data_IF_649915560687
#
_entry.id   IF_649915560687
#
_cell.length_a   1.000
_cell.length_b   1.000
_cell.length_c   1.000
_cell.angle_alpha   90.00
_cell.angle_beta   90.00
_cell.angle_gamma   90.00
#
_symmetry.space_group_name_H-M   'P 1'
#
loop_
_entity.id
_entity.type
_entity.pdbx_description
1 polymer ?
#
# COMPACT_ATOMS: atom_id res chain seq x y z
N UNK A 1 2.07 10.76 5.02
CA UNK A 1 0.93 9.76 5.54
C UNK A 1 1.09 9.57 6.62
N UNK A 2 -0.44 9.82 7.36
CA UNK A 2 -1.21 9.28 8.58
C UNK A 2 -2.33 8.23 8.56
N UNK A 3 -2.14 7.25 8.98
CA UNK A 3 -3.45 6.16 8.98
C UNK A 3 -4.62 6.67 9.35
N UNK A 4 -5.64 6.75 8.87
CA UNK A 4 -7.23 7.60 9.66
C UNK A 4 -7.38 8.53 10.39
N UNK A 5 -6.40 8.99 11.00
CA UNK A 5 -6.75 10.40 12.08
C UNK A 5 -6.03 11.86 11.29
N UNK A 6 -7.29 12.02 10.57
CA UNK A 6 -6.83 13.41 9.99
C UNK A 6 -6.83 14.78 10.47
N UNK A 7 -7.42 14.35 11.84
CA UNK A 7 -7.06 15.39 12.91
C UNK A 7 -4.95 15.39 13.33
N UNK A 8 -4.23 14.38 13.46
CA UNK A 8 -3.72 13.65 13.27
C UNK A 8 -2.39 14.69 12.17
N UNK A 9 -2.78 14.14 11.15
CA UNK A 9 -2.47 14.85 10.07
C UNK A 9 -2.64 15.91 9.64
N UNK A 10 -3.43 17.04 10.07
CA UNK A 10 -3.89 18.62 9.76
C UNK A 10 -2.64 18.99 10.87
N UNK A 11 -2.67 18.11 12.28
CA UNK A 11 -2.04 19.18 13.01
C UNK A 11 -0.10 19.25 12.78
N UNK A 12 0.05 18.12 12.47
CA UNK A 12 1.91 17.54 12.01
C UNK A 12 1.77 18.22 10.93
N UNK A 13 1.32 18.42 9.96
CA UNK A 13 1.05 18.93 8.41
C UNK A 13 1.47 17.94 7.41
N UNK A 14 1.22 16.43 7.79
CA UNK A 14 1.36 15.02 7.01
C UNK A 14 0.74 15.66 5.65
N UNK A 15 1.40 15.13 4.58
CA UNK A 15 1.15 15.45 3.07
C UNK A 15 -0.10 14.67 2.70
N UNK A 16 -0.64 13.62 3.74
CA UNK A 16 -1.78 12.70 3.08
C UNK A 16 -2.42 12.02 4.24
N UNK A 17 -3.34 11.29 4.02
CA UNK A 17 -3.68 9.90 4.96
C UNK A 17 -4.08 8.66 3.89
N UNK A 18 -4.47 7.52 4.90
CA UNK A 18 -4.40 6.41 4.20
C UNK A 18 -5.62 5.97 5.09
N UNK A 19 -6.38 5.40 4.12
CA UNK A 19 -8.16 5.32 5.30
C UNK A 19 -8.21 3.61 4.74
N UNK A 20 -8.65 3.48 5.86
CA UNK A 20 -8.73 2.28 6.52
C UNK A 20 -9.65 1.38 6.98
N UNK A 21 -10.87 2.09 7.24
CA UNK A 21 -11.99 2.18 7.93
C UNK A 21 -13.37 1.40 6.95
N UNK A 22 -13.84 2.87 6.09
CA UNK A 22 -14.87 2.53 5.36
C UNK A 22 -15.01 3.15 4.06
N UNK A 23 -15.62 2.71 2.87
CA UNK A 23 -15.91 3.28 1.76
C UNK A 23 -16.38 5.25 1.99
N UNK A 24 -17.69 5.56 3.26
CA UNK A 24 -17.85 6.48 3.58
C UNK A 24 -16.40 7.44 4.21
N UNK A 25 -15.55 6.52 5.06
CA UNK A 25 -14.99 7.79 5.26
C UNK A 25 -13.84 7.87 3.93
N UNK A 26 -13.89 7.38 3.40
CA UNK A 26 -12.53 7.28 2.10
C UNK A 26 -13.46 8.52 1.04
N UNK A 27 -14.47 8.47 1.01
CA UNK A 27 -15.51 9.88 0.30
C UNK A 27 -15.16 10.79 1.15
N UNK A 28 -15.13 11.16 2.68
CA UNK A 28 -14.97 12.42 2.92
C UNK A 28 -13.74 13.03 3.17
N UNK A 29 -12.93 11.72 2.90
CA UNK A 29 -11.33 12.15 3.30
C UNK A 29 -11.04 12.82 1.86
N UNK A 30 -11.33 12.69 0.29
CA UNK A 30 -11.00 12.68 -0.69
C UNK A 30 -11.71 14.10 -0.87
N UNK A 31 -13.23 14.31 -0.31
CA UNK A 31 -13.83 15.71 -0.84
C UNK A 31 -13.14 16.68 -0.35
N UNK A 32 -12.31 16.57 1.16
CA UNK A 32 -11.67 17.56 2.31
C UNK A 32 -10.17 17.60 1.93
N UNK A 33 -9.92 16.67 1.29
CA UNK A 33 -8.24 16.84 1.84
C UNK A 33 -7.67 16.95 0.20
N UNK A 34 -8.48 16.40 -1.08
CA UNK A 34 -7.88 16.32 -2.70
C UNK A 34 -7.90 17.56 -2.89
N UNK A 35 -7.23 18.44 -4.17
CA UNK A 35 -6.04 17.47 -4.50
C UNK A 35 -5.26 17.72 -3.61
N UNK A 36 -5.32 18.75 -2.53
CA UNK A 36 -4.42 19.43 -1.80
C UNK A 36 -3.06 18.31 -0.82
N UNK A 37 -3.92 17.53 -1.06
CA UNK A 37 -3.05 16.43 0.07
C UNK A 37 -3.42 14.71 -0.71
N UNK A 38 -2.52 13.87 -0.65
CA UNK A 38 -2.86 12.89 -1.02
C UNK A 38 -4.15 12.02 0.12
N UNK A 39 -4.28 11.03 -0.53
CA UNK A 39 -5.34 10.24 0.00
C UNK A 39 -5.11 8.78 -0.54
N UNK A 40 -5.01 7.51 0.37
CA UNK A 40 -5.07 6.36 -0.02
C UNK A 40 -5.74 5.50 0.37
N UNK A 41 -6.42 4.57 -0.47
CA UNK A 41 -7.61 3.30 0.27
C UNK A 41 -6.62 2.30 0.14
N UNK A 42 -7.05 1.58 1.79
CA UNK A 42 -6.70 0.25 1.85
C UNK A 42 -7.60 -0.62 2.98
N UNK A 43 -7.10 -1.50 3.20
CA UNK A 43 -7.52 -2.77 4.01
C UNK A 43 -9.03 -3.28 3.27
N UNK A 44 -8.71 -3.40 1.85
CA UNK A 44 -9.40 -3.79 0.58
C UNK A 44 -9.46 -4.99 0.55
N UNK A 45 -10.25 -6.29 0.71
CA UNK A 45 -10.76 -7.62 0.43
C UNK A 45 -11.12 -8.00 -0.38
N UNK A 46 -11.74 -7.57 -1.00
CA UNK A 46 -12.46 -8.15 -2.58
C UNK A 46 -12.23 -7.45 -3.66
N UNK A 47 -12.56 -7.76 -4.62
CA UNK A 47 -12.37 -7.00 -6.09
C UNK A 47 -13.48 -5.99 -6.28
N UNK A 48 -14.51 -6.49 -5.46
CA UNK A 48 -15.99 -4.96 -5.47
C UNK A 48 -15.81 -4.17 -4.45
N UNK A 49 -15.04 -4.64 -3.38
CA UNK A 49 -14.34 -3.20 -2.74
C UNK A 49 -13.43 -2.52 -2.89
N UNK A 50 -12.44 -3.03 -3.50
CA UNK A 50 -11.54 -1.98 -4.24
C UNK A 50 -12.07 -1.57 -5.51
N UNK A 51 -13.41 -2.10 -6.13
CA UNK A 51 -13.91 -1.59 -7.29
C UNK A 51 -14.44 -0.14 -6.68
N UNK A 52 -15.24 -0.29 -5.32
CA UNK A 52 -15.98 0.95 -4.70
C UNK A 52 -15.22 1.95 -4.40
N UNK A 53 -13.96 1.41 -3.68
CA UNK A 53 -12.97 2.78 -3.24
C UNK A 53 -12.21 3.30 -4.94
N UNK A 54 -12.18 2.23 -5.67
CA UNK A 54 -11.43 3.12 -6.93
C UNK A 54 -12.50 4.12 -7.75
N UNK A 55 -13.82 3.74 -7.46
CA UNK A 55 -14.92 4.72 -7.94
C UNK A 55 -14.52 6.36 -7.66
N UNK A 56 -14.03 5.98 -6.30
CA UNK A 56 -13.64 7.78 -5.51
C UNK A 56 -12.75 8.14 -6.07
N UNK A 57 -12.15 7.25 -6.98
CA UNK A 57 -10.44 8.23 -7.30
C UNK A 57 -9.75 8.49 -5.98
N UNK A 58 -9.16 7.45 -5.44
CA UNK A 58 -8.28 8.00 -4.40
C UNK A 58 -6.81 8.16 -5.48
N UNK A 59 -5.64 8.58 -4.53
CA UNK A 59 -4.47 8.34 -5.32
C UNK A 59 -3.94 7.50 -5.32
N UNK A 60 -3.90 6.46 -4.36
CA UNK A 60 -3.53 5.41 -4.69
C UNK A 60 -4.30 3.92 -3.67
N UNK A 61 -4.48 2.80 -4.42
CA UNK A 61 -5.19 1.69 -3.44
C UNK A 61 -3.88 1.23 -2.99
N UNK A 62 -3.98 0.38 -1.88
CA UNK A 62 -3.31 -0.71 -0.60
C UNK A 62 -3.92 -2.14 -0.87
N UNK A 63 -3.43 -2.77 -1.18
CA UNK A 63 -3.78 -4.53 -0.90
C UNK A 63 -2.89 -5.01 0.31
N UNK A 64 -3.51 -5.55 0.95
CA UNK A 64 -2.87 -5.95 2.66
C UNK A 64 -3.14 -4.86 3.71
N UNK A 65 -2.19 -5.00 4.99
CA UNK A 65 -2.80 -4.36 5.99
C UNK A 65 -1.59 -3.92 6.53
N UNK A 66 -0.99 -3.08 6.99
CA UNK A 66 0.42 -2.33 7.53
C UNK A 66 0.61 -3.29 9.00
N UNK A 67 -0.55 -3.58 9.81
CA UNK A 67 0.05 -4.45 10.93
C UNK A 67 -0.15 -6.09 10.39
N UNK A 68 -0.37 -6.56 9.21
CA UNK A 68 -0.39 -7.62 8.92
C UNK A 68 0.12 -8.35 8.15
N UNK A 69 1.55 -8.19 8.00
CA UNK A 69 2.95 -9.02 7.57
C UNK A 69 3.60 -9.32 9.01
N UNK A 70 2.91 -10.46 9.31
CA UNK A 70 3.12 -11.75 9.94
C UNK A 70 3.45 -13.03 9.33
N UNK A 71 3.64 -12.86 8.01
CA UNK A 71 4.36 -13.86 7.17
C UNK A 71 5.39 -13.76 6.49
N UNK A 72 6.04 -14.83 6.22
CA UNK A 72 7.73 -14.00 6.05
C UNK A 72 7.23 -13.38 4.07
N UNK A 73 6.54 -14.68 3.25
CA UNK A 73 6.32 -13.57 2.39
C UNK A 73 5.05 -12.80 1.97
N UNK A 74 4.53 -12.69 0.98
CA UNK A 74 3.13 -11.85 0.35
C UNK A 74 1.91 -12.82 0.93
N UNK A 75 0.71 -12.33 1.32
CA UNK A 75 -0.15 -13.46 1.41
C UNK A 75 -0.94 -13.43 0.16
N UNK A 76 -1.15 -14.83 0.06
CA UNK A 76 -2.37 -14.99 -1.29
C UNK A 76 -2.98 -14.39 -1.80
N UNK A 77 -3.99 -14.04 -0.97
CA UNK A 77 -5.01 -12.92 -1.33
C UNK A 77 -4.80 -11.62 -1.54
N UNK A 78 -3.49 -11.21 -1.31
CA UNK A 78 -3.53 -9.61 -1.36
C UNK A 78 -2.44 -9.91 -2.55
N UNK A 79 -1.70 -10.80 -3.16
CA UNK A 79 -1.36 -10.73 -4.14
C UNK A 79 -1.92 -10.91 -5.47
N UNK A 80 -3.13 -12.01 -5.07
CA UNK A 80 -4.26 -12.22 -5.89
C UNK A 80 -4.90 -10.71 -6.48
N UNK A 81 -4.98 -9.98 -5.36
CA UNK A 81 -5.98 -8.81 -5.68
C UNK A 81 -4.99 -7.66 -6.54
N UNK A 82 -4.11 -7.88 -6.04
CA UNK A 82 -2.77 -6.63 -6.73
C UNK A 82 -2.16 -7.09 -7.67
N UNK A 83 -2.25 -8.45 -8.61
CA UNK A 83 -1.96 -8.93 -9.42
C UNK A 83 -3.08 -8.87 -10.43
N UNK A 84 -4.65 -9.12 -10.21
CA UNK A 84 -5.66 -8.61 -10.75
C UNK A 84 -5.94 -6.97 -11.19
N UNK A 85 -5.56 -5.90 -10.00
CA UNK A 85 -5.57 -4.31 -10.34
C UNK A 85 -5.20 -3.94 -11.20
N UNK A 86 -3.50 -4.25 -11.00
CA UNK A 86 -2.46 -3.40 -11.87
C UNK A 86 -2.60 -3.32 -13.12
N UNK A 87 -2.61 -4.59 -14.07
CA UNK A 87 -2.95 -4.76 -15.30
C UNK A 87 -4.44 -3.89 -16.21
N UNK A 88 -5.13 -3.97 -14.81
CA UNK A 88 -7.23 -3.51 -15.26
C UNK A 88 -7.56 -1.92 -15.35
N UNK A 89 -6.42 -1.54 -14.46
CA UNK A 89 -7.23 -0.27 -13.32
C UNK A 89 -5.86 0.64 -13.97
N UNK A 90 -5.93 2.22 -13.62
CA UNK A 90 -5.25 3.27 -14.12
C UNK A 90 -4.69 3.78 -12.50
N UNK A 91 -5.34 3.57 -11.04
CA UNK A 91 -4.83 4.21 -9.88
C UNK A 91 -3.88 3.23 -9.74
N UNK A 92 -3.21 3.86 -8.96
CA UNK A 92 -1.27 3.45 -8.59
C UNK A 92 -1.61 1.95 -7.47
N UNK A 93 -0.98 1.20 -7.79
CA UNK A 93 -1.37 0.36 -6.57
C UNK A 93 0.11 -0.16 -5.66
N UNK A 94 -0.40 -0.45 -4.35
CA UNK A 94 0.57 -0.63 -3.37
C UNK A 94 0.08 -2.18 -2.55
N UNK A 95 1.40 -3.01 -3.13
CA UNK A 95 0.84 -4.61 -1.84
C UNK A 95 1.73 -4.37 -1.12
N UNK A 96 1.47 -5.12 0.06
CA UNK A 96 2.05 -5.23 1.39
C UNK A 96 2.72 -6.83 1.21
N UNK A 97 4.49 -6.31 1.34
CA UNK A 97 5.30 -7.04 1.36
C UNK A 97 5.30 -8.46 3.01
N UNK A 98 5.67 -9.17 2.79
CA UNK A 98 6.22 -10.34 4.28
C UNK A 98 7.25 -9.50 5.02
N UNK A 99 7.65 -10.29 6.33
CA UNK A 99 8.65 -10.23 6.88
C UNK A 99 10.28 -10.38 6.52
N UNK A 100 10.10 -10.73 5.26
CA UNK A 100 11.79 -11.06 4.40
C UNK A 100 12.07 -9.99 3.48
N UNK A 101 12.88 -9.22 3.52
CA UNK A 101 13.23 -8.08 2.11
C UNK A 101 13.13 -8.78 0.85
N UNK A 102 13.07 -10.23 0.76
CA UNK A 102 12.89 -11.04 -0.06
C UNK A 102 11.61 -11.14 -1.07
N UNK A 103 10.73 -10.63 -0.39
CA UNK A 103 8.90 -10.91 -0.37
C UNK A 103 9.12 -9.36 -1.49
N UNK A 104 9.82 -8.55 -1.70
CA UNK A 104 9.50 -7.85 -2.69
C UNK A 104 9.64 -8.44 -3.93
N UNK A 105 9.97 -9.15 -4.31
CA UNK A 105 10.29 -10.02 -5.46
C UNK A 105 9.04 -10.51 -6.02
N UNK A 106 8.24 -11.26 -4.74
CA UNK A 106 6.73 -11.62 -5.46
C UNK A 106 5.95 -10.53 -5.28
N UNK A 107 6.66 -9.17 -4.85
CA UNK A 107 5.45 -8.34 -4.52
C UNK A 107 5.61 -7.23 -6.28
N UNK A 108 6.81 -7.56 -6.63
CA UNK A 108 7.12 -7.10 -7.77
C UNK A 108 6.39 -7.34 -9.26
N UNK A 109 6.10 -9.05 -9.01
CA UNK A 109 5.52 -9.87 -9.53
C UNK A 109 4.07 -9.41 -10.19
N UNK A 110 3.71 -9.12 -9.11
CA UNK A 110 1.80 -9.12 -9.04
C UNK A 110 1.94 -7.41 -10.38
N UNK A 111 2.61 -7.28 -10.53
CA UNK A 111 2.27 -5.90 -11.17
C UNK A 111 2.67 -4.53 -10.58
N UNK A 112 2.07 -4.90 -9.11
CA UNK A 112 1.80 -3.60 -8.68
C UNK A 112 3.16 -2.46 -8.63
N UNK A 113 2.90 -1.16 -8.64
CA UNK A 113 4.15 -0.27 -8.88
C UNK A 113 4.77 0.08 -7.65
N UNK A 114 4.30 -0.34 -6.38
CA UNK A 114 5.15 -0.50 -5.36
C UNK A 114 4.72 -1.14 -4.36
N UNK A 115 5.75 -2.22 -3.56
CA UNK A 115 5.58 -2.22 -2.58
C UNK A 115 5.69 -1.90 -1.18
N UNK A 116 5.13 -2.37 -0.18
CA UNK A 116 5.62 -1.86 1.06
C UNK A 116 5.68 -2.63 2.06
N UNK A 117 7.26 -2.36 3.12
CA UNK A 117 7.51 -3.28 3.78
C UNK A 117 7.51 -2.37 5.31
N UNK A 118 7.43 -3.40 6.24
CA UNK A 118 7.05 -2.76 7.66
C UNK A 118 8.13 -3.17 8.50
N UNK A 119 8.13 -4.37 8.74
CA UNK A 119 8.79 -5.60 9.99
C UNK A 119 10.10 -5.77 9.30
N UNK A 120 10.09 -6.21 7.86
CA UNK A 120 11.59 -6.61 7.43
C UNK A 120 12.16 -5.80 7.25
N UNK A 121 12.01 -4.03 7.37
CA UNK A 121 12.53 -2.97 7.52
C UNK A 121 12.50 -2.60 9.19
N UNK A 122 11.93 -2.30 9.86
CA UNK A 122 11.89 -1.89 11.34
C UNK A 122 12.19 -3.00 12.05
N UNK A 123 12.09 -3.75 12.30
CA UNK A 123 12.57 -5.15 12.94
C UNK A 123 14.24 -5.22 12.74
N UNK A 124 14.73 -5.08 11.35
CA UNK A 124 16.21 -5.47 10.47
C UNK A 124 17.09 -4.67 11.73
N UNK A 125 17.99 -5.55 11.68
CA UNK A 125 19.45 -4.76 12.71
C UNK A 125 19.88 -3.73 11.93
N UNK A 126 19.86 -3.28 10.64
CA UNK A 126 20.31 -2.71 10.05
C UNK A 126 19.33 -1.97 8.91
N UNK A 127 17.94 -0.90 8.98
CA UNK A 127 17.09 -0.66 8.12
C UNK A 127 17.20 -0.20 7.19
N UNK A 128 18.74 0.15 7.51
CA UNK A 128 19.53 0.76 5.99
C UNK A 128 19.78 0.07 5.10
N UNK A 129 20.05 -0.88 5.70
CA UNK A 129 20.66 -2.33 4.71
C UNK A 129 19.40 -2.60 4.18
N UNK A 130 18.38 -3.20 5.02
CA UNK A 130 17.36 -4.25 4.48
C UNK A 130 16.83 -3.31 3.62
N UNK A 131 16.77 -1.64 3.13
CA UNK A 131 16.22 -1.15 2.13
C UNK A 131 17.00 -1.08 1.20
N UNK A 132 18.11 -0.58 1.28
CA UNK A 132 19.35 -0.98 0.16
C UNK A 132 18.89 -2.32 -0.50
N UNK A 133 19.09 -3.55 0.19
CA UNK A 133 19.01 -4.69 -0.06
C UNK A 133 17.66 -4.92 -0.84
N UNK A 134 16.41 -4.25 -0.80
CA UNK A 134 15.06 -4.46 -1.03
C UNK A 134 15.16 -3.97 -2.94
N UNK A 135 15.67 -2.67 -2.42
CA UNK A 135 15.97 -1.65 -3.71
C UNK A 135 16.77 -2.46 -4.75
N UNK A 136 17.67 -3.29 -4.51
CA UNK A 136 18.17 -3.95 -5.43
C UNK A 136 18.22 -5.32 -5.47
N UNK A 137 16.94 -6.14 -5.60
CA UNK A 137 16.37 -7.24 -5.63
C UNK A 137 15.48 -6.82 -6.59
N UNK A 138 14.64 -5.67 -6.28
CA UNK A 138 13.47 -4.84 -6.86
C UNK A 138 14.10 -4.31 -8.35
N UNK A 139 15.61 -3.69 -8.13
CA UNK A 139 16.29 -3.42 -9.75
C UNK A 139 16.73 -4.59 -10.22
N UNK A 140 16.80 -6.19 -10.15
CA UNK A 140 17.16 -7.36 -10.55
C UNK A 140 16.07 -7.93 -11.46
N UNK A 141 14.95 -7.37 -10.82
CA UNK A 141 13.80 -8.07 -11.37
C UNK A 141 12.91 -7.39 -12.00
N UNK A 142 13.47 -6.23 -12.39
CA UNK A 142 12.70 -5.82 -14.01
C UNK A 142 14.12 -6.22 -15.41
N UNK A 143 13.41 -7.34 -15.54
CA UNK A 143 14.11 -7.95 -17.04
C UNK A 143 12.90 -8.09 -18.01
#
# INVERSE_FOLDING_TARGET
>A
IVENDTRVAGRVGADGVHVTTSIPDLRDAIASLRPRKIVGAGNLRSRHEAMEAGELNPDYVFFGRLDGDNNDGIFDKTAELAAWWAPTFVLPTVVMGGRLVASVVDGAATGAEFVALARAVFDARDPAAAVAEANALLAGSVA
#
